data_IF_182965537155
#
_entry.id   IF_182965537155
#
_cell.length_a   1.000
_cell.length_b   1.000
_cell.length_c   1.000
_cell.angle_alpha   90.00
_cell.angle_beta   90.00
_cell.angle_gamma   90.00
#
_symmetry.space_group_name_H-M   'P 1'
#
loop_
_entity.id
_entity.type
_entity.pdbx_description
1 polymer ?
#
# COMPACT_ATOMS: atom_id res chain seq x y z
N UNK A 1 7.36 -16.82 -22.85
CA UNK A 1 6.75 -14.91 -23.19
C UNK A 1 6.83 -14.55 -21.38
N UNK A 2 7.60 -13.94 -20.93
CA UNK A 2 7.89 -13.11 -19.38
C UNK A 2 6.91 -12.56 -19.40
N UNK A 3 6.05 -12.87 -18.72
CA UNK A 3 4.81 -12.24 -17.81
C UNK A 3 5.58 -11.37 -16.60
N UNK A 4 6.07 -10.22 -16.56
CA UNK A 4 6.90 -9.16 -16.18
C UNK A 4 5.30 -9.00 -14.85
N UNK A 5 5.20 -9.89 -14.19
CA UNK A 5 4.00 -9.17 -12.88
C UNK A 5 4.91 -8.12 -11.84
N UNK A 6 4.37 -6.82 -12.13
CA UNK A 6 5.03 -5.64 -11.16
C UNK A 6 4.16 -6.03 -9.91
N UNK A 7 4.93 -6.70 -8.86
CA UNK A 7 4.48 -6.89 -7.74
C UNK A 7 4.53 -5.41 -6.89
N UNK A 8 2.64 -5.29 -6.68
CA UNK A 8 2.87 -4.11 -5.45
C UNK A 8 3.15 -4.11 -4.24
N UNK A 9 3.52 -2.78 -4.04
CA UNK A 9 4.72 -2.48 -2.79
C UNK A 9 3.82 -1.75 -1.70
N UNK A 10 3.96 -2.50 -0.32
CA UNK A 10 3.47 -1.80 0.46
C UNK A 10 3.71 -0.56 0.88
N UNK A 11 2.66 0.64 0.67
CA UNK A 11 3.38 2.17 1.52
C UNK A 11 3.93 2.39 2.79
N UNK A 12 3.64 1.67 3.60
CA UNK A 12 3.61 1.31 5.17
C UNK A 12 5.25 0.89 5.79
N UNK A 13 5.35 -0.61 4.76
CA UNK A 13 6.83 -1.19 5.28
C UNK A 13 7.52 -1.20 4.39
N UNK A 14 7.30 -0.90 2.81
CA UNK A 14 7.90 -0.92 1.35
C UNK A 14 8.30 -2.80 1.39
N UNK A 15 7.47 -3.59 1.95
CA UNK A 15 7.24 -4.86 1.70
C UNK A 15 6.50 -5.62 0.02
N UNK A 16 7.03 -6.19 -0.75
CA UNK A 16 6.51 -6.62 -1.64
C UNK A 16 4.70 -7.05 -1.44
N UNK A 17 3.65 -7.07 -1.61
CA UNK A 17 2.74 -7.86 -1.75
C UNK A 17 2.33 -8.97 -2.37
N UNK A 18 2.81 -10.09 -1.47
CA UNK A 18 2.70 -11.45 -2.42
C UNK A 18 1.05 -11.48 -2.87
N UNK A 19 0.79 -11.95 -3.74
CA UNK A 19 -0.71 -12.17 -4.62
C UNK A 19 -1.73 -13.09 -4.01
N UNK A 20 -1.09 -14.13 -2.94
CA UNK A 20 -1.98 -14.74 -1.86
C UNK A 20 -2.19 -13.75 -0.67
N UNK A 21 -1.41 -12.79 -0.20
CA UNK A 21 -1.76 -11.86 0.52
C UNK A 21 -2.90 -10.68 0.85
N UNK A 22 -3.97 -10.84 1.73
CA UNK A 22 -4.90 -9.94 2.02
C UNK A 22 -4.01 -8.78 2.25
N UNK A 23 -3.73 -7.91 1.02
CA UNK A 23 -3.47 -6.51 0.85
C UNK A 23 -5.08 -6.05 0.46
N UNK A 24 -4.80 -4.94 1.11
CA UNK A 24 -6.05 -3.71 0.43
C UNK A 24 -5.34 -2.64 0.06
N UNK A 25 -5.82 -1.89 -1.34
CA UNK A 25 -5.14 -0.72 -2.06
C UNK A 25 -6.34 0.17 -2.18
N UNK A 26 -6.14 1.35 -1.70
CA UNK A 26 -7.53 2.38 -1.67
C UNK A 26 -6.48 4.01 -2.61
N UNK A 27 -7.22 4.74 -2.58
CA UNK A 27 -7.07 6.05 -3.02
C UNK A 27 -6.83 6.98 -1.54
N UNK A 28 -6.00 7.55 -1.54
CA UNK A 28 -5.89 8.58 -0.89
C UNK A 28 -6.93 9.55 -0.58
N UNK A 29 -7.55 9.70 1.12
CA UNK A 29 -8.70 10.33 0.35
C UNK A 29 -8.70 11.88 0.56
N UNK A 30 -6.89 12.64 1.02
CA UNK A 30 -6.90 13.36 1.17
C UNK A 30 -6.60 13.96 0.05
N UNK A 31 -5.91 13.54 -1.07
CA UNK A 31 -5.25 14.13 -2.56
C UNK A 31 -5.93 13.31 -3.75
N UNK A 32 -6.29 12.14 -3.36
CA UNK A 32 -7.33 11.19 -4.83
C UNK A 32 -6.15 11.20 -5.54
N UNK A 33 -4.98 11.21 -5.45
CA UNK A 33 -3.97 10.62 -6.55
C UNK A 33 -3.11 10.20 -6.68
N UNK A 34 -2.87 9.60 -5.05
CA UNK A 34 -2.09 8.25 -5.17
C UNK A 34 -2.61 6.90 -4.79
N UNK A 35 -2.17 5.93 -5.16
CA UNK A 35 -2.60 4.58 -4.42
C UNK A 35 -1.83 4.18 -3.59
N UNK A 36 -2.55 4.21 -2.60
CA UNK A 36 -1.74 3.45 -1.08
C UNK A 36 -2.33 2.16 -1.18
N UNK A 37 -0.99 1.12 -1.11
CA UNK A 37 -1.17 -0.33 -0.77
C UNK A 37 -0.65 -0.73 0.58
N UNK A 38 -1.81 -1.56 1.49
CA UNK A 38 -1.25 -2.20 2.66
C UNK A 38 -1.34 -3.56 2.59
N UNK A 39 -0.21 -4.02 2.96
CA UNK A 39 -0.26 -4.94 3.50
C UNK A 39 -1.50 -5.75 4.41
N UNK A 40 -1.37 -6.95 4.66
CA UNK A 40 -2.03 -7.15 6.11
C UNK A 40 -1.48 -7.46 7.27
N UNK A 41 -0.37 -7.45 7.08
CA UNK A 41 0.17 -7.38 8.67
C UNK A 41 -0.01 -5.99 8.35
N UNK A 42 0.43 -4.70 7.82
CA UNK A 42 0.40 -3.52 8.49
C UNK A 42 -0.68 -3.11 9.03
N UNK A 43 -2.18 -3.69 8.43
CA UNK A 43 -3.57 -3.50 8.36
C UNK A 43 -3.42 -4.17 9.84
N UNK A 44 -2.96 -5.39 10.50
CA UNK A 44 -3.34 -5.86 11.66
C UNK A 44 -2.63 -5.11 12.82
N UNK A 45 -1.57 -4.37 12.46
CA UNK A 45 -0.63 -3.88 13.28
C UNK A 45 -1.27 -2.28 13.55
N UNK A 46 -2.37 -1.99 12.77
CA UNK A 46 -2.48 -0.89 12.13
C UNK A 46 -1.03 0.35 11.95
N UNK A 47 -0.21 0.20 11.54
CA UNK A 47 0.78 0.64 11.22
C UNK A 47 0.65 1.84 10.00
N UNK A 48 1.08 3.38 10.92
CA UNK A 48 0.64 4.47 9.63
C UNK A 48 1.31 4.57 8.50
N UNK A 49 0.41 4.65 7.44
CA UNK A 49 0.88 5.17 6.32
C UNK A 49 0.81 6.50 6.34
N UNK A 50 2.06 7.00 5.26
CA UNK A 50 2.60 8.39 4.52
C UNK A 50 1.90 8.49 2.99
N UNK A 51 1.52 9.39 2.89
CA UNK A 51 1.03 9.42 1.25
C UNK A 51 1.93 9.91 0.60
N UNK A 52 2.94 10.08 -0.42
CA UNK A 52 3.92 10.50 -0.81
C UNK A 52 3.94 11.36 -1.81
N UNK A 53 2.51 11.83 -2.15
CA UNK A 53 2.17 13.26 -2.26
C UNK A 53 1.39 14.13 -1.48
N UNK A 54 0.81 13.98 -0.43
CA UNK A 54 0.01 14.76 0.45
C UNK A 54 1.13 15.17 1.38
N UNK A 55 1.47 14.15 2.22
CA UNK A 55 2.01 13.74 3.32
C UNK A 55 1.31 13.27 4.41
N UNK A 56 -0.40 12.91 4.00
CA UNK A 56 -0.99 12.52 5.53
C UNK A 56 -0.56 11.26 5.40
N UNK A 57 -0.98 11.25 6.78
CA UNK A 57 -0.73 10.15 7.82
C UNK A 57 -1.96 9.75 8.65
N UNK A 58 -2.06 8.21 8.47
CA UNK A 58 -3.14 7.63 8.69
C UNK A 58 -2.51 6.37 9.33
N UNK A 59 -3.39 5.61 9.89
CA UNK A 59 -3.31 4.07 10.33
C UNK A 59 -3.83 3.09 9.42
#
# INVERSE_FOLDING_TARGET
MEMKFEIPVCTSCGKEITPREHATHFVCPNCGEAIIWRCESCRVLSVPYKCPKCGWEGP
#
